data_IF_591056115396
#
_entry.id   IF_591056115396
#
_cell.length_a   1.000
_cell.length_b   1.000
_cell.length_c   1.000
_cell.angle_alpha   90.00
_cell.angle_beta   90.00
_cell.angle_gamma   90.00
#
_symmetry.space_group_name_H-M   'P 1'
#
loop_
_entity.id
_entity.type
_entity.pdbx_description
1 polymer ?
#
# COMPACT_ATOMS: atom_id res chain seq x y z
N UNK A 1 -19.72 -28.42 11.08
CA UNK A 1 -20.37 -27.76 9.86
C UNK A 1 -22.27 -28.23 10.14
N UNK A 2 -22.72 -27.61 10.24
CA UNK A 2 -24.65 -27.52 10.55
C UNK A 2 -25.25 -25.98 9.77
N UNK A 3 -26.16 -26.85 9.89
CA UNK A 3 -27.42 -25.74 9.15
C UNK A 3 -27.42 -24.12 10.28
N UNK A 4 -26.92 -23.96 10.87
CA UNK A 4 -26.81 -23.08 12.01
C UNK A 4 -25.51 -22.20 11.90
N UNK A 5 -24.28 -23.27 11.62
CA UNK A 5 -23.27 -22.69 11.67
C UNK A 5 -22.32 -23.23 10.25
N UNK A 6 -22.56 -22.72 8.96
CA UNK A 6 -22.81 -23.51 7.51
C UNK A 6 -20.74 -23.54 7.50
N UNK A 7 -20.19 -23.12 8.03
CA UNK A 7 -18.20 -22.85 8.18
C UNK A 7 -18.36 -23.67 9.35
N UNK A 8 -19.10 -23.71 9.76
CA UNK A 8 -18.57 -24.74 11.47
C UNK A 8 -18.15 -23.57 12.92
N UNK A 9 -17.74 -23.64 13.64
CA UNK A 9 -17.20 -22.70 14.69
C UNK A 9 -15.74 -22.90 14.77
N UNK A 10 -15.08 -21.86 15.28
CA UNK A 10 -13.71 -21.77 15.65
C UNK A 10 -13.33 -22.67 17.28
N UNK A 11 -12.44 -22.89 17.77
CA UNK A 11 -12.35 -22.93 18.96
C UNK A 11 -13.03 -22.92 20.07
N UNK A 12 -13.52 -21.43 20.20
CA UNK A 12 -14.16 -20.90 21.25
C UNK A 12 -15.67 -21.12 20.86
N UNK A 13 -16.35 -21.51 19.85
CA UNK A 13 -17.14 -21.97 19.21
C UNK A 13 -17.95 -21.26 19.20
N UNK A 14 -17.46 -19.94 18.33
CA UNK A 14 -17.87 -18.74 17.55
C UNK A 14 -18.01 -19.04 15.78
N UNK A 15 -19.04 -18.41 15.37
CA UNK A 15 -19.63 -18.77 13.77
C UNK A 15 -18.41 -18.04 13.31
N UNK A 16 -17.71 -19.18 12.35
CA UNK A 16 -16.60 -18.80 11.15
C UNK A 16 -17.22 -18.36 10.11
N UNK A 17 -18.17 -18.15 9.61
CA UNK A 17 -18.83 -17.59 8.44
C UNK A 17 -18.96 -16.52 8.63
N UNK A 18 -19.61 -15.81 9.49
CA UNK A 18 -19.78 -14.60 10.54
C UNK A 18 -18.70 -14.21 10.61
N UNK A 19 -17.47 -14.47 10.88
CA UNK A 19 -16.64 -13.57 11.22
C UNK A 19 -15.79 -13.35 10.17
N UNK A 20 -15.78 -14.43 9.16
CA UNK A 20 -15.21 -13.96 7.56
C UNK A 20 -16.05 -12.74 7.00
N UNK A 21 -17.32 -13.33 7.21
CA UNK A 21 -17.94 -11.84 6.35
C UNK A 21 -17.86 -10.40 7.14
N UNK A 22 -17.77 -10.27 8.11
CA UNK A 22 -16.99 -9.13 8.55
C UNK A 22 -16.19 -8.87 8.81
N UNK A 23 -14.65 -9.62 8.79
CA UNK A 23 -13.67 -9.60 8.80
C UNK A 23 -13.00 -8.90 7.24
N UNK A 24 -13.93 -9.79 6.11
CA UNK A 24 -13.83 -9.66 4.43
C UNK A 24 -13.79 -7.80 4.43
N UNK A 25 -15.07 -7.33 5.00
CA UNK A 25 -15.51 -5.70 5.11
C UNK A 25 -14.28 -4.79 5.23
N UNK A 26 -13.89 -5.06 6.47
CA UNK A 26 -12.31 -4.85 6.93
C UNK A 26 -11.67 -4.52 5.62
N UNK A 27 -11.18 -5.76 5.88
CA UNK A 27 -10.02 -5.73 4.92
C UNK A 27 -10.03 -5.32 3.48
N UNK A 28 -11.27 -5.14 3.16
CA UNK A 28 -11.67 -4.75 1.52
C UNK A 28 -11.23 -3.09 1.48
N UNK A 29 -11.98 -2.55 2.67
CA UNK A 29 -11.93 -1.33 2.92
C UNK A 29 -10.25 -1.12 2.78
N UNK A 30 -9.37 -1.72 4.19
CA UNK A 30 -8.21 -1.55 3.99
C UNK A 30 -7.38 -1.47 2.93
N UNK A 31 -7.99 -2.35 1.81
CA UNK A 31 -6.95 -3.30 0.58
C UNK A 31 -7.47 -1.86 -0.29
N UNK A 32 -8.64 -1.31 -0.55
CA UNK A 32 -9.23 -0.36 -1.75
C UNK A 32 -8.45 0.89 -1.06
N UNK A 33 -8.37 1.50 0.38
CA UNK A 33 -8.23 2.97 0.17
C UNK A 33 -6.35 2.67 0.46
N UNK A 34 -5.96 2.20 1.13
CA UNK A 34 -4.29 1.74 1.24
C UNK A 34 -3.95 1.96 -0.19
N UNK A 35 -3.78 0.97 -1.09
CA UNK A 35 -3.46 0.91 -2.22
C UNK A 35 -4.06 1.94 -3.28
N UNK A 36 -5.34 3.14 -2.91
CA UNK A 36 -5.17 3.87 -4.09
C UNK A 36 -4.60 5.31 -3.37
N UNK A 37 -4.53 5.09 -2.05
CA UNK A 37 -3.57 6.54 -1.96
C UNK A 37 -1.63 5.58 -2.17
N UNK A 38 -1.50 4.91 -2.28
CA UNK A 38 -0.52 4.31 -2.37
C UNK A 38 -0.26 4.71 -3.88
N UNK A 39 -1.12 4.58 -4.97
CA UNK A 39 -0.97 4.58 -6.03
C UNK A 39 -0.85 6.06 -6.38
N UNK A 40 -1.88 6.99 -5.72
CA UNK A 40 -1.84 8.37 -5.88
C UNK A 40 -0.58 8.49 -5.65
N UNK A 41 0.06 8.86 -4.70
CA UNK A 41 1.41 9.04 -4.21
C UNK A 41 2.69 8.85 -5.45
N UNK A 42 2.86 7.19 -5.35
CA UNK A 42 3.57 6.26 -5.96
C UNK A 42 3.12 7.50 -7.81
N UNK A 43 2.15 7.66 -8.54
CA UNK A 43 2.22 7.59 -9.73
C UNK A 43 2.51 9.36 -9.80
N UNK A 44 2.22 9.85 -8.80
CA UNK A 44 2.50 11.47 -9.05
C UNK A 44 4.45 11.52 -8.83
N UNK A 45 4.74 11.21 -7.57
CA UNK A 45 6.47 11.68 -7.69
C UNK A 45 7.03 10.31 -8.70
N UNK A 46 6.43 9.53 -9.47
CA UNK A 46 6.51 8.43 -10.92
C UNK A 46 6.82 9.37 -11.76
N UNK A 47 5.69 9.82 -12.18
CA UNK A 47 5.85 10.85 -13.45
C UNK A 47 6.87 12.21 -12.98
N UNK A 48 6.29 13.39 -11.84
CA UNK A 48 7.43 13.82 -11.79
C UNK A 48 9.44 13.73 -11.72
N UNK A 49 9.36 12.25 -11.77
CA UNK A 49 10.72 11.93 -11.94
C UNK A 49 11.06 11.34 -13.42
N UNK A 50 9.95 10.65 -14.21
CA UNK A 50 10.44 11.04 -15.18
C UNK A 50 10.29 11.73 -16.14
N UNK A 51 9.31 12.72 -16.02
CA UNK A 51 9.28 13.96 -17.09
C UNK A 51 10.26 14.95 -16.62
N UNK A 52 10.62 15.55 -15.17
CA UNK A 52 11.74 16.29 -15.08
C UNK A 52 13.36 15.59 -15.44
N UNK A 53 13.55 14.71 -15.35
CA UNK A 53 14.88 14.10 -15.24
C UNK A 53 16.00 14.53 -14.25
N UNK A 54 17.16 13.99 -14.37
CA UNK A 54 18.12 15.00 -13.77
C UNK A 54 18.00 15.00 -12.17
N UNK A 55 18.26 16.03 -11.65
CA UNK A 55 18.32 16.01 -9.75
C UNK A 55 17.05 15.91 -9.66
N UNK A 56 15.55 16.18 -9.82
CA UNK A 56 14.57 15.84 -8.93
C UNK A 56 14.52 14.64 -9.13
N UNK A 57 14.41 13.75 -10.37
CA UNK A 57 14.60 11.95 -10.45
C UNK A 57 15.61 11.43 -9.35
N UNK A 58 16.47 11.61 -9.28
CA UNK A 58 17.98 11.46 -8.21
C UNK A 58 17.36 11.39 -6.72
N UNK A 59 16.67 13.36 -6.61
CA UNK A 59 15.99 12.95 -4.96
C UNK A 59 15.15 11.68 -4.74
N UNK A 60 13.73 12.09 -5.65
CA UNK A 60 12.95 11.04 -5.42
C UNK A 60 13.29 9.86 -5.41
N UNK A 61 13.91 9.16 -6.17
CA UNK A 61 14.77 7.52 -6.57
C UNK A 61 15.68 7.19 -5.28
N UNK A 62 16.19 8.29 -4.80
CA UNK A 62 17.31 8.46 -3.57
C UNK A 62 16.28 8.00 -2.01
N UNK A 63 14.96 8.68 -2.09
CA UNK A 63 14.12 8.95 -1.21
C UNK A 63 13.65 6.91 -1.34
N UNK A 64 13.06 6.75 -2.25
CA UNK A 64 12.16 5.52 -2.83
C UNK A 64 13.54 3.95 -2.06
N UNK A 65 14.64 4.33 -2.68
CA UNK A 65 15.79 3.32 -2.58
C UNK A 65 16.09 2.94 -0.90
N UNK A 66 15.88 4.55 0.02
CA UNK A 66 15.65 4.57 1.35
C UNK A 66 14.68 3.60 2.05
N UNK A 67 12.81 4.04 1.90
CA UNK A 67 12.47 3.22 1.96
C UNK A 67 12.32 1.92 1.88
N UNK A 68 13.22 1.21 0.80
CA UNK A 68 13.43 -0.35 0.30
C UNK A 68 14.25 -0.67 1.22
N UNK A 69 15.32 0.07 1.98
CA UNK A 69 16.68 0.16 3.11
C UNK A 69 15.53 -0.37 4.02
N UNK A 70 14.60 -0.15 4.94
CA UNK A 70 13.62 -0.84 5.98
C UNK A 70 12.89 -2.19 5.32
N UNK A 71 13.00 -2.66 6.42
CA UNK A 71 11.70 -4.12 6.21
C UNK A 71 10.19 -3.41 6.54
N UNK A 72 9.90 -3.23 5.49
CA UNK A 72 8.24 -2.77 5.42
C UNK A 72 7.23 -3.01 6.51
N UNK A 73 7.43 -3.63 6.67
CA UNK A 73 6.65 -4.87 8.53
C UNK A 73 6.99 -3.92 9.48
N UNK A 74 8.79 -3.87 9.97
CA UNK A 74 8.65 -3.53 10.69
C UNK A 74 8.45 -2.17 11.01
N UNK A 75 8.91 -0.74 9.78
CA UNK A 75 8.15 0.20 9.81
C UNK A 75 6.81 0.23 9.52
N UNK A 76 6.05 -0.39 9.24
CA UNK A 76 4.42 0.04 9.78
C UNK A 76 4.22 -0.42 10.72
N UNK A 77 4.96 -0.97 11.59
CA UNK A 77 4.37 -1.21 13.22
C UNK A 77 5.22 -0.31 13.69
N UNK A 78 6.44 0.39 13.29
CA UNK A 78 7.05 1.67 13.81
C UNK A 78 6.12 2.78 13.91
N UNK A 79 5.42 2.78 12.78
CA UNK A 79 4.30 4.27 12.58
C UNK A 79 3.29 3.77 13.41
N UNK A 80 2.74 2.38 13.34
CA UNK A 80 1.36 2.35 14.38
C UNK A 80 2.08 2.41 16.24
N UNK A 81 3.19 2.12 15.92
CA UNK A 81 3.34 2.02 17.40
C UNK A 81 3.62 3.39 17.70
N UNK A 82 4.06 4.33 17.03
CA UNK A 82 4.34 5.94 17.41
C UNK A 82 2.96 6.91 17.41
N UNK A 83 2.22 5.95 17.56
CA UNK A 83 0.17 6.84 17.67
C UNK A 83 0.26 6.41 19.22
N UNK A 84 -0.33 7.34 19.54
CA UNK A 84 -1.25 6.22 20.81
C UNK A 84 -2.62 5.83 20.39
N UNK A 85 -3.03 4.90 20.60
CA UNK A 85 -4.34 4.29 20.41
C UNK A 85 -4.10 3.93 19.24
N UNK A 86 -3.42 3.20 18.33
CA UNK A 86 -3.71 3.65 16.68
C UNK A 86 -4.50 2.74 16.64
N UNK A 87 -6.10 3.02 15.40
CA UNK A 87 -6.60 2.64 15.01
C UNK A 87 -6.87 2.15 13.42
N UNK A 88 -7.45 1.63 12.68
CA UNK A 88 -6.90 0.87 11.32
C UNK A 88 -7.15 2.01 10.59
N UNK A 89 -7.20 3.26 10.49
CA UNK A 89 -7.12 4.19 9.80
C UNK A 89 -5.62 4.69 9.63
N UNK A 90 -4.67 4.31 11.17
CA UNK A 90 -3.41 4.54 11.48
C UNK A 90 -2.62 3.19 10.45
N UNK A 91 -2.87 2.24 10.19
CA UNK A 91 -2.75 1.30 9.49
C UNK A 91 -3.18 0.91 8.24
N UNK A 92 -3.85 1.65 7.46
CA UNK A 92 -4.31 2.40 6.54
C UNK A 92 -2.85 3.06 5.93
N UNK A 93 -3.18 4.28 6.81
CA UNK A 93 -1.98 4.82 5.84
C UNK A 93 -0.43 4.61 5.97
N UNK A 94 -0.51 3.91 7.04
CA UNK A 94 1.01 3.41 7.61
C UNK A 94 1.46 2.09 6.30
N UNK A 95 0.05 1.43 5.48
CA UNK A 95 0.43 0.59 4.47
C UNK A 95 0.79 1.44 3.33
N UNK A 96 0.04 2.75 2.86
CA UNK A 96 -0.05 3.63 2.05
C UNK A 96 1.25 4.67 1.77
N UNK A 97 1.98 4.65 2.92
CA UNK A 97 3.89 5.22 3.04
C UNK A 97 4.41 4.34 2.85
N UNK A 98 4.26 3.10 3.33
CA UNK A 98 5.32 2.13 2.65
C UNK A 98 5.42 1.58 1.55
N UNK A 99 4.30 1.65 0.80
CA UNK A 99 3.76 0.94 -0.48
C UNK A 99 4.38 1.56 -2.00
N UNK A 100 3.84 2.93 -1.53
CA UNK A 100 4.04 4.07 -2.87
C UNK A 100 5.81 3.69 -3.76
N UNK A 101 6.73 3.83 -3.28
CA UNK A 101 7.76 3.73 -3.63
C UNK A 101 7.54 2.84 -5.19
N UNK A 102 7.29 1.08 -4.47
CA UNK A 102 7.04 0.40 -6.24
C UNK A 102 6.57 0.64 -7.46
N UNK A 103 5.00 2.03 -6.52
CA UNK A 103 4.45 2.68 -7.88
C UNK A 103 5.03 3.35 -8.67
N UNK A 104 5.73 4.56 -7.84
CA UNK A 104 6.54 5.56 -8.62
C UNK A 104 7.64 4.91 -9.41
N UNK A 105 8.54 3.96 -9.41
CA UNK A 105 9.57 3.09 -9.52
C UNK A 105 8.97 2.77 -11.21
N UNK A 106 7.53 2.34 -11.11
CA UNK A 106 6.90 1.56 -12.24
C UNK A 106 6.36 2.92 -12.99
N UNK A 107 5.55 3.79 -12.53
CA UNK A 107 5.02 5.23 -13.32
C UNK A 107 6.56 6.25 -14.18
N UNK A 108 7.46 6.01 -12.98
CA UNK A 108 8.97 6.42 -13.63
C UNK A 108 9.28 5.77 -15.14
N UNK A 109 9.42 4.61 -15.02
CA UNK A 109 9.82 3.54 -16.04
C UNK A 109 9.24 3.63 -17.05
N UNK A 110 7.64 4.10 -17.04
CA UNK A 110 6.61 4.53 -18.37
C UNK A 110 6.59 5.65 -18.90
N UNK A 111 6.87 6.62 -17.96
CA UNK A 111 7.11 7.65 -18.33
C UNK A 111 8.57 8.33 -19.45
N UNK A 112 9.22 7.42 -19.12
CA UNK A 112 10.63 7.33 -19.69
C UNK A 112 10.02 6.51 -21.40
N UNK A 113 9.81 5.69 -21.03
CA UNK A 113 9.56 4.58 -21.78
C UNK A 113 8.79 5.32 -23.18
N UNK A 114 7.84 6.40 -22.52
CA UNK A 114 6.40 6.93 -23.47
C UNK A 114 7.09 8.13 -24.21
N UNK A 115 8.23 8.91 -23.51
CA UNK A 115 8.47 10.07 -23.81
C UNK A 115 10.11 9.74 -25.23
N UNK A 116 10.64 8.66 -24.84
CA UNK A 116 11.41 7.74 -25.74
C UNK A 116 11.01 7.61 -26.88
N UNK A 117 9.55 7.51 -27.25
CA UNK A 117 8.75 7.27 -28.55
C UNK A 117 8.55 8.05 -29.51
N UNK A 118 9.18 7.66 -31.18
CA UNK A 118 9.04 8.76 -31.80
C UNK A 118 7.06 8.35 -32.08
N UNK A 119 6.45 9.40 -31.79
CA UNK A 119 5.39 9.45 -32.34
C UNK A 119 4.97 10.00 -34.05
N UNK A 120 4.38 8.69 -34.40
CA UNK A 120 4.15 9.05 -35.96
C UNK A 120 2.99 9.43 -36.20
#
# INVERSE_FOLDING_TARGET
>A
PTYSHWMGTDEEGRDVLSRIIYGARISLKVGIIASTLSLLIGVVLGLLAGFFKGWVDSWIMRFTDMMFGFPALLFMIGITAAVPQPDINVAMVAIAVVSWPGMARIMRSQVIQIRDREYV
#
